data_IF_791251739751
#
_entry.id   IF_791251739751
#
_cell.length_a   1.000
_cell.length_b   1.000
_cell.length_c   1.000
_cell.angle_alpha   90.00
_cell.angle_beta   90.00
_cell.angle_gamma   90.00
#
_symmetry.space_group_name_H-M   'P 1'
#
loop_
_entity.id
_entity.type
_entity.pdbx_description
1 polymer ?
#
# COMPACT_ATOMS: atom_id res chain seq x y z
N UNK A 1 -18.17 -6.17 48.42
CA UNK A 1 -17.81 -6.13 47.21
C UNK A 1 -17.89 -7.14 45.67
N UNK A 2 -18.83 -8.05 46.19
CA UNK A 2 -19.69 -8.48 44.98
C UNK A 2 -20.91 -7.51 43.73
N UNK A 3 -21.52 -6.47 44.54
CA UNK A 3 -21.70 -5.66 43.60
C UNK A 3 -21.10 -5.10 42.65
N UNK A 4 -19.84 -4.62 43.08
CA UNK A 4 -19.14 -3.84 42.10
C UNK A 4 -18.68 -4.30 40.89
N UNK A 5 -18.14 -5.41 40.99
CA UNK A 5 -17.59 -6.50 40.31
C UNK A 5 -18.47 -6.87 39.28
N UNK A 6 -20.12 -7.07 39.89
CA UNK A 6 -20.98 -7.58 38.35
C UNK A 6 -21.30 -5.70 37.86
N UNK A 7 -20.99 -4.72 38.23
CA UNK A 7 -21.13 -3.44 37.10
C UNK A 7 -20.24 -3.60 36.45
N UNK A 8 -18.76 -3.61 36.54
CA UNK A 8 -17.82 -3.44 35.89
C UNK A 8 -17.71 -4.90 34.78
N UNK A 9 -18.15 -5.89 34.77
CA UNK A 9 -18.49 -6.90 34.04
C UNK A 9 -19.30 -6.86 33.18
N UNK A 10 -20.36 -5.92 33.15
CA UNK A 10 -21.52 -5.68 32.46
C UNK A 10 -21.54 -4.67 31.67
N UNK A 11 -20.52 -3.14 32.14
CA UNK A 11 -20.25 -2.66 31.21
C UNK A 11 -18.95 -2.90 30.17
N UNK A 12 -17.99 -3.80 30.61
CA UNK A 12 -17.07 -4.56 29.64
C UNK A 12 -18.03 -5.06 28.21
N UNK A 13 -18.93 -5.99 28.88
CA UNK A 13 -19.86 -6.82 27.80
C UNK A 13 -20.66 -5.75 26.82
N UNK A 14 -20.87 -4.89 27.61
CA UNK A 14 -21.90 -3.54 26.60
C UNK A 14 -21.23 -2.91 25.83
N UNK A 15 -19.85 -2.61 26.14
CA UNK A 15 -18.74 -1.97 25.31
C UNK A 15 -18.34 -2.77 23.76
N UNK A 16 -18.04 -4.45 24.41
CA UNK A 16 -17.78 -5.12 23.60
C UNK A 16 -18.67 -5.25 22.55
N UNK A 17 -19.95 -5.27 22.58
CA UNK A 17 -21.42 -6.07 21.65
C UNK A 17 -21.47 -4.49 20.60
N UNK A 18 -21.50 -2.91 21.42
CA UNK A 18 -21.72 -2.46 20.74
C UNK A 18 -20.31 -2.36 19.66
N UNK A 19 -19.14 -2.42 19.79
CA UNK A 19 -18.00 -2.36 18.72
C UNK A 19 -18.08 -3.45 17.99
N UNK A 20 -18.50 -4.32 17.86
CA UNK A 20 -18.77 -5.71 17.23
C UNK A 20 -19.85 -5.23 16.52
N UNK A 21 -20.87 -4.67 16.79
CA UNK A 21 -22.28 -4.09 15.61
C UNK A 21 -21.79 -3.20 14.76
N UNK A 22 -20.98 -1.79 15.42
CA UNK A 22 -20.56 -0.92 14.48
C UNK A 22 -19.20 -1.19 13.75
N UNK A 23 -18.50 -2.08 13.24
CA UNK A 23 -17.39 -2.91 12.68
C UNK A 23 -18.27 -3.69 11.73
N UNK A 24 -19.82 -4.16 11.82
CA UNK A 24 -20.60 -5.17 11.16
C UNK A 24 -21.29 -4.02 10.17
N UNK A 25 -21.71 -2.69 10.94
CA UNK A 25 -22.15 -1.89 10.08
C UNK A 25 -21.63 -0.93 8.93
N UNK A 26 -19.98 -1.37 9.14
CA UNK A 26 -18.72 -0.89 8.49
C UNK A 26 -18.74 -1.79 7.37
N UNK A 27 -18.83 -3.03 7.86
CA UNK A 27 -18.82 -4.11 7.15
C UNK A 27 -20.33 -4.02 5.77
N UNK A 28 -21.04 -4.45 5.99
CA UNK A 28 -22.18 -3.87 5.70
C UNK A 28 -22.14 -2.60 4.05
N UNK A 29 -21.95 -1.81 4.95
CA UNK A 29 -21.31 -0.39 3.88
C UNK A 29 -20.74 -0.95 2.90
N UNK A 30 -19.73 -1.10 3.03
CA UNK A 30 -18.58 -1.75 2.20
C UNK A 30 -19.15 -2.64 1.43
N UNK A 31 -19.93 -3.97 1.67
CA UNK A 31 -20.64 -5.16 1.10
C UNK A 31 -21.60 -4.23 -0.25
N UNK A 32 -22.21 -2.96 0.22
CA UNK A 32 -22.95 -2.46 -0.92
C UNK A 32 -22.30 -1.83 -1.00
N UNK A 33 -21.02 -1.11 -1.20
CA UNK A 33 -20.41 -0.34 -2.32
C UNK A 33 -19.85 -1.20 -3.24
N UNK A 34 -19.40 -2.53 -3.15
CA UNK A 34 -18.84 -3.44 -4.30
C UNK A 34 -20.08 -4.82 -4.51
N UNK A 35 -21.31 -4.62 -3.99
CA UNK A 35 -22.48 -5.23 -4.35
C UNK A 35 -22.68 -4.77 -5.91
N UNK A 36 -23.14 -6.08 -7.05
CA UNK A 36 -23.22 -5.66 -8.44
C UNK A 36 -22.08 -4.74 -9.05
N UNK A 37 -20.79 -4.76 -8.45
CA UNK A 37 -19.91 -4.67 -9.61
C UNK A 37 -19.38 -5.91 -10.08
N UNK A 38 -18.50 -5.62 -11.50
CA UNK A 38 -18.20 -6.94 -11.79
C UNK A 38 -16.95 -6.89 -11.22
N UNK A 39 -16.06 -6.66 -10.51
CA UNK A 39 -15.01 -6.93 -9.90
C UNK A 39 -14.67 -7.71 -8.51
N UNK A 40 -13.64 -8.25 -8.58
CA UNK A 40 -13.51 -9.31 -7.23
C UNK A 40 -12.28 -7.92 -6.44
N UNK A 41 -13.16 -7.74 -4.83
CA UNK A 41 -12.38 -6.55 -3.89
C UNK A 41 -12.47 -7.50 -2.95
N UNK A 42 -11.11 -7.13 -2.65
CA UNK A 42 -10.00 -7.40 -1.11
C UNK A 42 -10.14 -5.94 -0.16
N UNK A 43 -10.63 -6.13 0.97
CA UNK A 43 -10.42 -5.06 2.29
C UNK A 43 -9.83 -5.74 3.73
N UNK A 44 -8.80 -5.42 4.01
CA UNK A 44 -8.24 -4.89 5.43
C UNK A 44 -7.88 -3.52 5.70
N UNK A 45 -8.82 -3.71 6.81
CA UNK A 45 -8.90 -2.55 7.65
C UNK A 45 -8.16 -2.28 9.41
N UNK A 46 -7.64 -1.81 10.03
CA UNK A 46 -7.05 -1.89 11.14
C UNK A 46 -6.79 -0.66 12.08
N UNK A 47 -7.76 -0.38 12.89
CA UNK A 47 -7.91 0.49 14.07
C UNK A 47 -6.17 0.46 14.73
N UNK A 48 -5.42 1.22 14.91
CA UNK A 48 -4.19 1.27 15.47
C UNK A 48 -3.82 1.44 17.01
N UNK A 49 -5.07 1.40 17.38
CA UNK A 49 -6.05 1.52 19.15
C UNK A 49 -5.74 0.13 19.06
N UNK A 50 -5.69 -0.61 18.87
CA UNK A 50 -5.50 -2.31 18.19
C UNK A 50 -7.17 -3.01 18.81
N UNK A 51 -8.41 -2.15 18.49
CA UNK A 51 -9.50 -2.34 18.96
C UNK A 51 -10.43 -2.64 17.85
N UNK A 52 -10.33 -2.52 16.66
CA UNK A 52 -11.30 -2.90 15.23
C UNK A 52 -10.60 -3.60 14.08
N UNK A 53 -10.67 -4.44 13.87
CA UNK A 53 -10.23 -4.83 12.40
C UNK A 53 -11.26 -5.49 11.65
N UNK A 54 -11.23 -4.73 10.58
CA UNK A 54 -12.05 -5.77 9.31
C UNK A 54 -11.80 -6.37 8.31
N UNK A 55 -12.10 -7.38 8.14
CA UNK A 55 -11.46 -7.80 6.34
C UNK A 55 -12.48 -8.29 5.59
N UNK A 56 -12.47 -8.02 4.00
CA UNK A 56 -13.49 -8.79 3.27
C UNK A 56 -12.34 -9.43 2.06
N UNK A 57 -12.69 -10.49 1.63
CA UNK A 57 -11.41 -11.39 0.94
C UNK A 57 -10.34 -11.13 1.45
N UNK A 58 -9.85 -10.95 2.78
CA UNK A 58 -8.80 -10.74 3.61
C UNK A 58 -7.39 -11.52 3.16
N UNK A 59 -7.71 -12.56 2.63
CA UNK A 59 -6.86 -13.66 2.71
C UNK A 59 -6.61 -14.57 1.14
N UNK A 60 -7.41 -13.43 0.23
CA UNK A 60 -7.13 -14.03 -1.11
C UNK A 60 -6.32 -13.11 -1.98
N UNK A 61 -5.25 -14.11 -2.59
CA UNK A 61 -4.33 -13.21 -3.85
C UNK A 61 -4.73 -11.99 -4.64
N UNK A 62 -4.14 -11.25 -4.45
CA UNK A 62 -4.56 -10.27 -5.40
C UNK A 62 -3.44 -9.42 -5.79
N UNK A 63 -3.21 -9.14 -7.31
CA UNK A 63 -2.06 -8.79 -8.30
C UNK A 63 -1.68 -7.65 -7.20
N UNK A 64 -0.57 -7.13 -6.75
CA UNK A 64 -0.18 -6.02 -6.39
C UNK A 64 -0.05 -4.93 -7.57
N UNK A 65 0.32 -5.25 -8.44
CA UNK A 65 1.27 -3.96 -9.59
C UNK A 65 2.43 -2.81 -8.99
N UNK A 66 2.14 -1.79 -8.78
CA UNK A 66 3.36 -0.52 -8.15
C UNK A 66 3.05 -0.64 -6.35
N UNK A 67 2.08 -1.74 -5.84
CA UNK A 67 1.93 -1.41 -4.70
C UNK A 67 3.20 -2.33 -4.43
N UNK A 68 4.04 -2.85 -4.68
CA UNK A 68 5.30 -3.87 -4.05
C UNK A 68 6.58 -2.70 -4.06
N UNK A 69 6.40 -1.74 -4.78
CA UNK A 69 7.27 -0.42 -4.89
C UNK A 69 7.61 -0.14 -2.85
N UNK A 70 6.59 -0.47 -2.59
CA UNK A 70 6.87 0.24 -0.86
C UNK A 70 7.72 -1.09 -0.15
N UNK A 71 7.26 -2.65 -0.35
CA UNK A 71 8.29 -3.42 -0.20
C UNK A 71 9.84 -3.12 -0.49
N UNK A 72 9.84 -2.94 -1.75
CA UNK A 72 11.33 -2.58 -2.52
C UNK A 72 11.74 -1.66 -1.86
N UNK A 73 11.45 -0.58 -1.21
CA UNK A 73 11.71 0.94 -0.26
C UNK A 73 12.42 0.02 1.16
N UNK A 74 11.33 -0.43 1.44
CA UNK A 74 12.21 -1.37 2.69
C UNK A 74 12.60 -1.76 2.84
N UNK A 75 13.17 -2.96 1.62
CA UNK A 75 14.35 -3.65 1.06
C UNK A 75 15.50 -2.67 1.01
N UNK A 76 15.28 -1.79 0.73
CA UNK A 76 16.54 -1.23 0.25
C UNK A 76 17.12 -0.31 1.65
N UNK A 77 15.98 0.71 2.65
CA UNK A 77 16.13 1.19 3.54
C UNK A 77 16.80 0.30 4.65
N UNK A 78 16.17 -1.01 4.62
CA UNK A 78 17.13 -2.19 5.33
C UNK A 78 18.75 -2.13 5.01
N UNK A 79 19.29 -2.12 3.87
CA UNK A 79 20.49 -1.97 3.37
C UNK A 79 21.17 -0.75 3.67
N UNK A 80 20.32 0.52 4.20
CA UNK A 80 20.67 1.96 4.39
C UNK A 80 21.02 1.27 6.12
N UNK A 81 20.16 0.87 7.19
CA UNK A 81 19.92 0.66 8.03
C UNK A 81 21.09 0.08 9.22
N UNK A 82 21.69 -0.63 7.97
CA UNK A 82 22.93 -2.12 8.18
C UNK A 82 24.24 -1.53 7.57
N UNK A 83 24.40 -0.27 7.52
CA UNK A 83 25.39 0.74 7.05
C UNK A 83 25.83 0.19 5.76
N UNK A 84 25.01 -0.45 5.00
CA UNK A 84 25.62 -1.32 3.62
C UNK A 84 25.40 -0.06 2.14
N UNK A 85 24.43 0.90 2.42
CA UNK A 85 23.61 1.86 1.89
C UNK A 85 24.03 3.11 2.45
N UNK A 86 23.81 4.49 1.80
CA UNK A 86 23.62 6.12 2.33
C UNK A 86 22.65 6.58 1.31
N UNK A 87 21.70 6.79 2.06
CA UNK A 87 20.33 7.73 1.25
C UNK A 87 20.90 9.06 0.77
N UNK A 88 21.85 9.41 0.91
CA UNK A 88 23.11 10.45 0.03
C UNK A 88 23.95 9.90 -1.06
N UNK A 89 24.21 8.82 -0.90
CA UNK A 89 25.45 8.40 -2.13
C UNK A 89 24.56 8.43 -3.44
N UNK A 90 25.94 8.65 -4.50
CA UNK A 90 25.23 9.17 -5.73
C UNK A 90 25.03 7.81 -6.09
N UNK A 91 24.30 7.35 -7.22
CA UNK A 91 24.46 6.37 -8.02
C UNK A 91 24.37 6.57 -9.59
N UNK A 92 25.00 6.01 -10.69
CA UNK A 92 24.94 6.65 -11.68
C UNK A 92 24.18 5.84 -12.51
N UNK A 93 22.98 6.63 -12.92
CA UNK A 93 22.21 6.12 -14.25
C UNK A 93 22.55 6.07 -15.38
N UNK A 94 22.86 5.25 -15.68
CA UNK A 94 22.94 5.21 -17.64
C UNK A 94 21.91 5.53 -18.11
N UNK A 95 21.91 5.95 -19.28
CA UNK A 95 21.08 6.10 -20.59
C UNK A 95 20.05 4.96 -20.83
N UNK A 96 20.80 3.95 -20.74
CA UNK A 96 20.19 2.83 -21.70
C UNK A 96 19.68 1.85 -19.55
N UNK A 97 19.53 2.34 -18.82
CA UNK A 97 18.45 1.99 -17.42
C UNK A 97 17.25 2.50 -17.65
N UNK A 98 16.99 3.99 -18.45
CA UNK A 98 15.88 4.84 -18.86
C UNK A 98 15.30 4.08 -20.01
N UNK A 99 14.12 2.89 -19.59
CA UNK A 99 13.60 2.43 -20.77
C UNK A 99 12.08 3.67 -21.46
N UNK A 100 12.43 3.32 -22.44
CA UNK A 100 11.35 4.36 -23.11
C UNK A 100 9.73 4.21 -23.02
N UNK A 101 9.65 2.97 -23.25
CA UNK A 101 8.27 2.40 -22.97
C UNK A 101 7.23 2.32 -21.74
N UNK A 102 7.90 3.21 -20.77
CA UNK A 102 7.01 2.83 -19.40
C UNK A 102 6.96 3.81 -18.53
N UNK A 103 6.18 4.17 -17.77
CA UNK A 103 5.73 5.21 -16.93
C UNK A 103 7.16 5.87 -16.35
N UNK A 104 7.95 6.81 -16.47
CA UNK A 104 8.88 7.28 -15.70
C UNK A 104 9.26 8.94 -15.71
N UNK A 105 8.78 9.45 -14.58
CA UNK A 105 8.99 10.48 -14.17
C UNK A 105 10.58 10.76 -13.81
N UNK A 106 11.44 9.98 -13.28
CA UNK A 106 12.82 9.99 -13.92
C UNK A 106 13.34 10.42 -15.32
N UNK A 107 12.76 9.00 -16.00
CA UNK A 107 13.30 9.78 -17.22
C UNK A 107 12.88 10.64 -18.10
N UNK A 108 11.58 11.22 -17.02
CA UNK A 108 11.09 12.99 -17.81
C UNK A 108 12.19 14.09 -17.59
N UNK A 109 12.69 13.90 -16.47
CA UNK A 109 13.63 14.46 -15.51
C UNK A 109 14.83 14.31 -16.10
N UNK A 110 15.47 13.39 -16.21
CA UNK A 110 16.69 13.26 -16.79
C UNK A 110 17.09 12.83 -18.53
N UNK A 111 16.18 12.76 -19.26
CA UNK A 111 15.84 12.36 -20.44
C UNK A 111 17.40 11.84 -21.40
N UNK A 112 18.48 12.02 -20.70
CA UNK A 112 19.67 11.93 -21.52
C UNK A 112 20.48 10.87 -20.52
N UNK A 113 20.18 10.50 -19.22
CA UNK A 113 20.38 9.92 -18.38
C UNK A 113 21.75 9.79 -17.93
N UNK A 114 22.79 8.90 -17.82
CA UNK A 114 24.29 9.67 -17.59
C UNK A 114 24.52 10.58 -16.43
N UNK A 115 23.36 10.32 -15.33
CA UNK A 115 23.44 11.53 -14.27
C UNK A 115 23.67 10.70 -13.23
N UNK A 116 24.21 10.72 -12.09
CA UNK A 116 24.63 10.51 -10.80
C UNK A 116 23.47 11.12 -9.71
N UNK A 117 22.28 10.48 -9.68
CA UNK A 117 21.59 10.89 -8.51
C UNK A 117 21.40 10.23 -6.78
N UNK A 118 21.19 10.88 -5.89
CA UNK A 118 20.87 10.56 -4.58
C UNK A 118 20.10 9.48 -4.78
N UNK A 119 20.15 8.56 -3.37
CA UNK A 119 19.47 6.87 -3.14
C UNK A 119 18.16 7.62 -2.89
N UNK A 120 18.28 8.38 -1.89
CA UNK A 120 16.74 8.80 -1.61
C UNK A 120 15.85 9.43 -3.12
N UNK A 121 16.88 9.88 -3.40
CA UNK A 121 15.94 10.66 -4.57
C UNK A 121 15.49 9.85 -5.78
N UNK A 122 15.78 8.65 -6.10
CA UNK A 122 15.46 7.02 -6.75
C UNK A 122 14.70 6.49 -5.80
N UNK A 123 14.35 6.38 -4.12
CA UNK A 123 13.72 5.61 -3.72
C UNK A 123 12.28 6.85 -4.01
N UNK A 124 12.74 8.22 -3.51
CA UNK A 124 11.43 9.03 -4.05
C UNK A 124 10.51 8.76 -5.31
N UNK A 125 11.17 9.09 -6.64
CA UNK A 125 10.84 8.58 -7.72
C UNK A 125 9.91 7.42 -7.39
N UNK A 126 10.43 6.48 -6.95
CA UNK A 126 10.01 4.93 -6.99
C UNK A 126 8.56 4.83 -6.29
N UNK A 127 8.64 5.30 -4.87
CA UNK A 127 7.73 5.49 -4.05
C UNK A 127 6.63 6.50 -4.49
N UNK A 128 6.77 7.81 -4.48
CA UNK A 128 5.96 8.53 -4.46
C UNK A 128 5.41 9.17 -5.47
N UNK A 129 6.19 8.83 -6.87
CA UNK A 129 5.62 8.74 -8.14
C UNK A 129 5.61 7.55 -9.17
N UNK A 130 5.83 6.66 -8.38
CA UNK A 130 5.52 5.31 -9.00
C UNK A 130 6.52 5.08 -10.25
N UNK A 131 7.65 5.78 -10.23
CA UNK A 131 8.43 5.37 -11.47
C UNK A 131 8.73 4.13 -11.75
N UNK A 132 8.97 3.09 -12.72
CA UNK A 132 9.29 2.48 -12.97
C UNK A 132 10.71 1.75 -13.29
N UNK A 133 11.41 2.78 -13.47
CA UNK A 133 13.01 2.92 -14.54
C UNK A 133 13.34 2.93 -13.13
N UNK A 134 13.22 3.53 -12.01
CA UNK A 134 13.65 3.67 -10.69
C UNK A 134 13.40 2.96 -9.82
N UNK A 135 12.68 1.99 -9.88
CA UNK A 135 11.91 0.47 -9.48
C UNK A 135 12.97 -0.36 -9.82
N UNK A 136 12.82 -0.72 -11.28
CA UNK A 136 13.88 -1.42 -11.69
C UNK A 136 15.44 -1.64 -11.39
N UNK A 137 15.53 -0.58 -11.88
CA UNK A 137 16.78 -0.05 -10.85
C UNK A 137 17.16 -0.35 -9.64
N UNK A 138 16.38 -0.35 -9.00
CA UNK A 138 16.64 -0.55 -7.41
C UNK A 138 16.51 -1.71 -7.15
N UNK A 139 16.09 -2.65 -8.00
CA UNK A 139 15.42 -3.97 -7.62
C UNK A 139 17.02 -4.87 -8.15
N UNK A 140 17.38 -4.57 -9.00
CA UNK A 140 18.57 -4.85 -9.87
C UNK A 140 19.88 -4.16 -8.82
N UNK A 141 20.34 -3.28 -8.06
CA UNK A 141 21.18 -2.33 -6.95
C UNK A 141 21.10 -3.84 -6.37
N UNK A 142 19.84 -3.91 -5.31
CA UNK A 142 19.96 -4.81 -4.24
C UNK A 142 19.94 -6.58 -4.33
N UNK A 143 19.83 -6.54 -5.62
CA UNK A 143 20.01 -8.11 -6.22
C UNK A 143 18.66 -9.05 -6.17
N UNK A 144 18.10 -7.70 -6.89
CA UNK A 144 17.07 -8.77 -7.56
C UNK A 144 15.73 -8.54 -7.11
N UNK A 145 14.43 -9.48 -7.10
CA UNK A 145 12.69 -9.08 -6.60
C UNK A 145 12.90 -10.61 -5.34
N UNK A 146 13.62 -11.60 -6.07
CA UNK A 146 13.82 -12.44 -4.36
C UNK A 146 14.68 -11.84 -3.34
N UNK A 147 15.60 -11.03 -3.25
CA UNK A 147 15.86 -10.29 -2.48
C UNK A 147 14.92 -10.00 -1.37
N UNK A 148 14.33 -8.61 -2.20
CA UNK A 148 12.88 -7.94 -1.75
C UNK A 148 11.90 -9.03 -1.03
N UNK A 149 11.82 -10.06 -1.53
CA UNK A 149 10.64 -10.97 -1.06
C UNK A 149 11.07 -11.83 0.14
N UNK A 150 12.64 -12.20 0.09
CA UNK A 150 12.93 -13.09 0.99
C UNK A 150 13.07 -12.26 2.18
N UNK A 151 13.34 -10.85 2.33
CA UNK A 151 13.04 -9.60 3.27
C UNK A 151 11.74 -10.04 3.95
N UNK A 152 11.29 -10.04 2.86
CA UNK A 152 9.34 -9.29 3.85
C UNK A 152 9.19 -10.41 4.29
N UNK A 153 9.26 -11.61 3.97
CA UNK A 153 9.02 -12.91 4.80
C UNK A 153 9.90 -13.33 5.84
N UNK A 154 11.46 -12.94 5.93
CA UNK A 154 12.02 -12.42 7.28
C UNK A 154 10.72 -11.28 8.54
N UNK A 155 10.63 -10.52 7.66
CA UNK A 155 9.38 -10.18 9.23
C UNK A 155 8.35 -10.63 9.28
N UNK A 156 7.89 -11.88 8.83
CA UNK A 156 6.56 -12.81 8.94
C UNK A 156 5.88 -12.42 8.48
N UNK A 157 5.76 -11.48 7.39
CA UNK A 157 4.66 -11.60 6.46
C UNK A 157 4.84 -12.75 5.26
N UNK A 158 3.94 -13.59 5.56
CA UNK A 158 3.96 -15.11 4.41
C UNK A 158 3.04 -14.74 2.94
N UNK A 159 1.98 -13.85 3.45
CA UNK A 159 1.02 -14.28 2.44
C UNK A 159 1.33 -13.29 1.19
N UNK A 160 2.57 -13.12 0.54
CA UNK A 160 3.14 -12.22 -0.35
C UNK A 160 4.02 -12.69 -1.34
N UNK A 161 3.94 -12.43 -2.41
CA UNK A 161 4.99 -12.61 -3.42
C UNK A 161 5.48 -11.61 -4.24
N UNK A 162 7.04 -11.60 -4.56
CA UNK A 162 7.57 -10.82 -5.48
C UNK A 162 8.28 -11.43 -5.82
N UNK A 163 7.90 -11.69 -7.37
CA UNK A 163 8.77 -12.44 -8.38
C UNK A 163 9.90 -11.77 -9.37
N UNK A 164 8.60 -10.90 -9.62
CA UNK A 164 9.22 -9.98 -11.32
C UNK A 164 9.35 -8.64 -10.85
N UNK A 165 9.97 -8.11 -11.44
CA UNK A 165 10.12 -6.07 -11.73
C UNK A 165 9.15 -5.99 -12.87
N UNK A 166 9.17 -4.56 -13.23
CA UNK A 166 8.51 -4.20 -14.11
C UNK A 166 8.40 -4.19 -15.50
N UNK A 167 9.65 -4.67 -15.69
CA UNK A 167 10.02 -5.21 -17.14
C UNK A 167 9.56 -6.51 -17.23
N UNK A 168 9.51 -7.05 -17.01
CA UNK A 168 9.05 -8.68 -16.58
C UNK A 168 7.58 -8.46 -16.79
N UNK A 169 6.80 -7.62 -15.83
CA UNK A 169 5.34 -7.67 -16.24
C UNK A 169 4.86 -6.93 -17.11
N UNK A 170 5.66 -5.91 -17.68
CA UNK A 170 5.40 -5.50 -18.92
C UNK A 170 5.28 -6.67 -19.93
N UNK A 171 6.18 -6.91 -19.99
CA UNK A 171 6.44 -7.88 -21.27
C UNK A 171 5.53 -9.74 -21.37
N UNK A 172 4.45 -9.26 -20.47
CA UNK A 172 3.35 -10.79 -20.42
C UNK A 172 2.05 -10.45 -18.87
N UNK A 173 1.10 -10.54 -20.03
CA UNK A 173 -0.41 -9.79 -18.87
C UNK A 173 -0.38 -10.78 -17.59
N UNK A 174 0.13 -11.95 -17.37
CA UNK A 174 -0.14 -12.88 -16.90
C UNK A 174 0.31 -12.66 -15.40
N UNK A 175 1.81 -12.16 -15.93
CA UNK A 175 2.65 -12.05 -15.26
C UNK A 175 2.66 -10.95 -14.13
N UNK A 176 1.51 -10.39 -13.71
CA UNK A 176 1.20 -9.36 -12.65
C UNK A 176 0.96 -10.40 -11.33
N UNK A 177 -0.11 -11.25 -12.08
CA UNK A 177 -0.67 -12.45 -10.78
C UNK A 177 0.78 -12.78 -10.14
N UNK A 178 1.50 -12.91 -10.17
CA UNK A 178 2.85 -13.86 -9.69
C UNK A 178 3.43 -12.82 -8.49
N UNK A 179 3.38 -11.58 -8.75
CA UNK A 179 3.13 -10.23 -7.69
C UNK A 179 1.93 -10.32 -6.88
N UNK A 180 1.93 -10.54 -5.96
CA UNK A 180 0.81 -10.71 -5.16
C UNK A 180 0.83 -10.17 -3.56
N UNK A 181 -0.64 -9.70 -3.24
CA UNK A 181 -0.53 -10.17 -2.04
C UNK A 181 -1.84 -9.81 -1.48
N UNK A 182 -1.84 -10.59 -0.31
CA UNK A 182 -3.41 -10.56 0.66
C UNK A 182 -3.27 -9.56 1.34
N UNK A 183 -4.79 -8.97 0.92
CA UNK A 183 -4.98 -7.29 2.37
C UNK A 183 -4.71 -7.38 3.80
N UNK A 184 -4.69 -8.33 4.22
CA UNK A 184 -4.72 -8.70 5.42
C UNK A 184 -2.56 -8.52 5.83
N UNK A 185 -1.85 -9.42 4.50
CA UNK A 185 -0.66 -9.25 4.30
C UNK A 185 0.26 -7.54 4.28
N UNK A 186 -0.78 -7.06 3.65
CA UNK A 186 -0.67 -5.79 3.39
C UNK A 186 -0.63 -4.93 4.40
N UNK A 187 -1.98 -5.16 5.18
CA UNK A 187 -2.04 -4.55 6.52
C UNK A 187 -0.78 -4.60 7.70
N UNK A 188 -0.58 -5.92 7.44
CA UNK A 188 0.45 -6.35 8.58
C UNK A 188 1.72 -5.92 8.23
N UNK A 189 2.36 -5.42 7.23
CA UNK A 189 3.29 -4.91 6.67
C UNK A 189 3.51 -3.22 7.15
N UNK A 190 2.46 -2.60 6.66
CA UNK A 190 2.16 -1.49 7.33
C UNK A 190 2.05 -1.05 8.61
N UNK A 191 1.12 -2.06 9.65
CA UNK A 191 1.33 -2.26 11.10
C UNK A 191 3.18 -1.92 11.07
N UNK A 192 3.86 -3.32 10.78
CA UNK A 192 5.37 -3.43 11.41
C UNK A 192 6.03 -1.91 11.06
N UNK A 193 5.65 -1.42 10.15
CA UNK A 193 6.24 -0.18 9.21
C UNK A 193 6.06 0.62 10.35
N UNK A 194 4.63 1.00 10.78
CA UNK A 194 4.10 2.00 11.72
C UNK A 194 4.68 1.77 12.73
N UNK A 195 4.77 1.12 13.35
CA UNK A 195 5.67 0.13 15.01
C UNK A 195 6.69 0.47 14.94
N UNK A 196 7.63 0.77 14.29
CA UNK A 196 8.95 1.16 14.10
C UNK A 196 9.75 0.20 14.67
N UNK A 197 9.53 -1.10 14.15
CA UNK A 197 10.34 -2.35 14.26
C UNK A 197 11.39 -2.61 13.14
N UNK A 198 11.01 -2.22 12.29
CA UNK A 198 11.57 -2.80 11.04
C UNK A 198 12.84 -1.86 10.37
N UNK A 199 12.57 -0.65 10.73
CA UNK A 199 13.55 0.21 9.86
C UNK A 199 14.02 1.57 11.61
N UNK A 200 15.14 1.91 11.37
CA UNK A 200 15.31 3.13 11.84
C UNK A 200 14.46 4.20 11.82
N UNK A 201 14.53 4.88 13.09
CA UNK A 201 13.78 6.27 13.08
C UNK A 201 14.45 7.48 11.55
N UNK A 202 15.40 6.97 11.47
CA UNK A 202 16.05 7.82 10.01
C UNK A 202 15.22 7.38 8.92
N UNK A 203 15.05 6.63 8.42
CA UNK A 203 15.29 5.23 7.45
C UNK A 203 13.33 5.49 7.81
N UNK A 204 12.64 5.34 8.53
CA UNK A 204 11.31 5.18 8.80
C UNK A 204 10.66 7.03 8.57
N UNK A 205 11.01 8.10 9.56
CA UNK A 205 10.96 9.00 8.44
C UNK A 205 10.58 9.90 7.48
N UNK A 206 12.06 9.63 6.73
CA UNK A 206 11.79 9.47 5.45
C UNK A 206 11.22 8.41 4.70
N UNK A 207 10.95 7.36 4.82
CA UNK A 207 9.86 6.57 3.75
C UNK A 207 8.38 7.04 4.36
N UNK A 208 7.98 7.33 5.44
CA UNK A 208 6.75 8.21 5.82
C UNK A 208 6.83 9.58 5.00
N UNK A 209 7.20 10.09 5.00
CA UNK A 209 7.08 11.33 4.32
C UNK A 209 7.13 11.27 3.07
N UNK A 210 8.03 10.06 2.41
CA UNK A 210 7.66 9.71 0.91
C UNK A 210 6.19 9.20 0.25
N UNK A 211 5.96 8.69 1.33
CA UNK A 211 4.63 7.98 0.89
C UNK A 211 3.78 9.31 1.36
N UNK A 212 3.57 9.73 2.56
CA UNK A 212 2.62 11.51 2.14
C UNK A 212 2.70 11.85 1.32
N UNK A 213 3.84 12.52 0.60
CA UNK A 213 4.01 12.83 -0.87
C UNK A 213 3.85 12.34 -1.92
N UNK A 214 2.91 11.38 -2.13
CA UNK A 214 2.78 10.46 -3.14
C UNK A 214 2.00 11.03 -4.17
N UNK A 215 2.15 11.62 -5.41
CA UNK A 215 1.79 12.33 -6.05
C UNK A 215 0.40 11.48 -7.13
N UNK A 216 0.18 10.64 -6.95
CA UNK A 216 -0.55 9.32 -7.92
C UNK A 216 -1.65 8.51 -6.66
N UNK A 217 -2.71 8.57 -7.72
CA UNK A 217 -4.00 8.12 -6.91
C UNK A 217 -5.35 9.25 -5.86
N UNK A 218 -4.89 10.37 -6.37
CA UNK A 218 -5.81 11.36 -5.95
C UNK A 218 -7.48 11.07 -6.18
N UNK A 219 -7.50 10.32 -6.73
CA UNK A 219 -9.27 9.59 -7.23
C UNK A 219 -9.18 8.35 -6.35
N UNK A 220 -8.53 8.03 -5.83
CA UNK A 220 -8.33 6.67 -5.05
C UNK A 220 -8.77 6.98 -3.28
N UNK A 221 -7.88 6.21 -2.12
CA UNK A 221 -8.07 6.47 -0.70
C UNK A 221 -8.24 7.95 -0.27
N UNK A 222 -7.21 8.92 -1.28
CA UNK A 222 -7.49 10.33 -0.78
C UNK A 222 -8.72 10.94 -1.27
N UNK A 223 -9.69 10.63 -2.67
CA UNK A 223 -10.62 11.11 -3.23
C UNK A 223 -11.37 12.10 -2.26
N UNK A 224 -12.25 11.26 -1.15
CA UNK A 224 -12.79 11.58 -0.71
C UNK A 224 -12.50 12.04 1.24
N UNK A 225 -11.88 11.74 1.21
CA UNK A 225 -11.29 11.91 2.23
C UNK A 225 -11.19 14.03 2.72
N UNK A 226 -11.56 14.31 3.97
CA UNK A 226 -10.92 15.77 4.04
C UNK A 226 -9.91 16.18 3.70
N UNK A 227 -9.79 17.59 3.64
CA UNK A 227 -8.24 18.05 3.34
C UNK A 227 -7.48 17.68 4.72
N UNK A 228 -7.54 17.65 5.73
CA UNK A 228 -7.04 17.24 7.26
C UNK A 228 -6.54 16.14 7.48
N UNK A 229 -7.07 15.33 6.87
CA UNK A 229 -6.56 14.00 6.87
C UNK A 229 -4.92 14.05 6.24
N UNK A 230 -4.00 13.21 6.66
CA UNK A 230 -2.63 13.07 6.46
C UNK A 230 -2.69 11.75 5.88
N UNK A 231 -2.12 11.04 5.04
CA UNK A 231 -2.15 9.91 4.08
C UNK A 231 -1.36 9.44 3.65
N UNK A 232 -0.22 8.40 4.15
CA UNK A 232 0.86 7.71 3.93
C UNK A 232 0.52 6.63 2.87
N UNK A 233 0.76 6.51 1.75
CA UNK A 233 0.10 5.46 1.10
C UNK A 233 1.11 4.92 -0.64
N UNK A 234 0.74 4.30 -0.91
CA UNK A 234 0.92 3.50 -1.98
C UNK A 234 -0.10 2.32 -3.26
N UNK A 235 -0.33 3.39 -4.65
CA UNK A 235 -1.05 2.73 -5.05
C UNK A 235 -0.65 1.71 -6.68
N UNK A 236 -1.57 0.75 -7.05
CA UNK A 236 -0.94 -0.22 -8.20
C UNK A 236 -2.43 -0.24 -8.90
N UNK A 237 -1.69 0.04 -10.53
CA UNK A 237 -2.70 0.02 -11.28
C UNK A 237 -2.03 -0.80 -12.48
N UNK A 238 -2.36 -1.82 -13.51
CA UNK A 238 -2.34 -2.54 -14.59
C UNK A 238 -2.85 -2.07 -15.75
N UNK A 239 -3.60 -0.73 -15.75
CA UNK A 239 -4.18 -1.08 -17.50
C UNK A 239 -5.56 -1.89 -17.10
N UNK A 240 -5.95 -1.91 -18.51
CA UNK A 240 -6.54 -3.07 -18.72
C UNK A 240 -6.31 -3.26 -20.26
N UNK A 241 -6.80 -4.76 -19.88
CA UNK A 241 -6.41 -5.81 -21.69
C UNK A 241 -7.12 -5.17 -22.73
N UNK A 242 -6.85 -5.74 -23.60
CA UNK A 242 -7.86 -5.68 -25.10
C UNK A 242 -9.36 -6.36 -24.61
N UNK A 243 -9.65 -6.89 -23.93
CA UNK A 243 -10.96 -7.14 -23.41
C UNK A 243 -11.80 -6.69 -22.58
N UNK A 244 -11.34 -5.44 -22.32
CA UNK A 244 -11.24 -4.34 -21.06
C UNK A 244 -11.31 -4.67 -19.81
N UNK A 245 -10.83 -6.22 -19.39
CA UNK A 245 -10.60 -6.61 -17.67
C UNK A 245 -9.03 -6.15 -17.68
N UNK A 246 -9.32 -5.07 -16.23
CA UNK A 246 -8.54 -4.58 -15.54
C UNK A 246 -8.02 -5.37 -14.63
N UNK A 247 -6.78 -5.68 -14.81
CA UNK A 247 -5.99 -6.61 -13.75
C UNK A 247 -5.82 -6.15 -11.83
N UNK A 248 -5.50 -4.83 -11.48
CA UNK A 248 -5.30 -4.35 -10.86
C UNK A 248 -5.70 -2.76 -10.64
N UNK A 249 -6.26 -2.58 -9.78
CA UNK A 249 -6.67 -1.42 -9.30
C UNK A 249 -6.22 -0.49 -7.72
N UNK A 250 -5.45 -0.66 -7.17
CA UNK A 250 -4.89 -0.75 -5.65
C UNK A 250 -4.56 0.78 -4.69
N UNK A 251 -4.92 0.57 -3.60
CA UNK A 251 -4.25 1.71 -2.73
C UNK A 251 -4.20 1.33 -1.43
N UNK A 252 -3.07 0.92 -0.92
CA UNK A 252 -2.93 0.51 0.56
C UNK A 252 -2.17 1.37 1.13
N UNK A 253 -2.18 2.01 2.77
CA UNK A 253 -2.02 3.17 3.19
C UNK A 253 -2.49 3.07 4.37
N UNK A 254 -1.34 3.95 5.65
CA UNK A 254 -1.80 4.92 6.87
C UNK A 254 -2.40 6.28 6.91
N UNK A 255 -3.78 6.06 7.71
CA UNK A 255 -4.75 7.88 7.49
C UNK A 255 -4.41 8.04 8.79
N UNK A 256 -4.16 9.47 9.27
CA UNK A 256 -3.99 10.43 10.42
C UNK A 256 -5.22 10.65 10.33
N UNK A 257 -6.13 11.06 11.53
CA UNK A 257 -7.27 11.44 11.44
C UNK A 257 -6.90 12.87 12.60
N UNK A 258 -7.91 14.00 12.54
CA UNK A 258 -7.35 15.39 12.88
C UNK A 258 -7.17 15.23 14.70
N UNK A 259 -7.29 14.00 15.39
CA UNK A 259 -7.29 14.08 16.60
C UNK A 259 -6.43 13.21 17.04
N UNK A 260 -5.55 13.15 15.92
CA UNK A 260 -4.03 12.21 15.73
C UNK A 260 -3.97 10.59 15.81
N UNK A 261 -5.36 9.97 16.08
CA UNK A 261 -5.54 8.71 15.88
C UNK A 261 -5.36 8.04 14.37
N UNK A 262 -4.97 6.98 14.06
CA UNK A 262 -4.24 6.36 12.61
C UNK A 262 -5.50 4.83 12.56
N UNK A 263 -5.70 5.03 11.30
CA UNK A 263 -5.98 3.25 10.67
C UNK A 263 -5.19 2.77 9.48
N UNK A 264 -5.43 1.73 9.67
CA UNK A 264 -4.56 1.11 8.37
C UNK A 264 -5.29 0.78 7.70
N UNK A 265 -5.59 0.96 6.12
CA UNK A 265 -6.43 0.13 5.11
C UNK A 265 -5.50 -0.09 4.03
N UNK A 266 -6.12 -1.52 3.27
CA UNK A 266 -5.35 -2.25 2.06
C UNK A 266 -6.47 -2.51 1.30
N UNK A 267 -6.73 -1.80 0.25
CA UNK A 267 -8.05 -1.87 -0.97
C UNK A 267 -7.35 -2.37 -1.85
N UNK A 268 -7.67 -3.61 -2.53
CA UNK A 268 -6.99 -4.04 -3.96
C UNK A 268 -8.57 -4.42 -5.17
N UNK A 269 -8.47 -4.31 -5.53
CA UNK A 269 -9.54 -4.40 -6.82
C UNK A 269 -8.80 -5.13 -7.93
N UNK A 270 -9.62 -6.77 -8.30
CA UNK A 270 -9.10 -7.56 -9.75
C UNK A 270 -9.64 -7.77 -10.08
N UNK A 271 -9.52 -8.25 -11.60
CA UNK A 271 -10.66 -8.88 -12.71
C UNK A 271 -11.53 -7.77 -13.11
N UNK A 272 -11.93 -6.72 -12.84
CA UNK A 272 -12.95 -5.70 -13.04
C UNK A 272 -13.25 -5.85 -14.42
N UNK A 273 -14.37 -5.89 -14.95
CA UNK A 273 -15.44 -5.23 -15.86
C UNK A 273 -15.61 -3.84 -16.11
N UNK A 274 -15.05 -2.89 -14.76
CA UNK A 274 -15.44 -1.91 -14.37
C UNK A 274 -14.93 -0.99 -15.35
N UNK A 275 -14.76 0.40 -15.34
CA UNK A 275 -14.72 1.29 -15.91
C UNK A 275 -13.44 2.05 -14.88
N UNK A 276 -12.36 2.48 -15.19
CA UNK A 276 -11.36 2.84 -14.18
C UNK A 276 -12.05 3.92 -13.05
N UNK A 277 -12.70 4.67 -13.72
CA UNK A 277 -13.16 5.50 -12.24
C UNK A 277 -14.17 4.77 -11.74
N UNK A 278 -15.03 3.87 -11.52
CA UNK A 278 -15.90 2.92 -10.79
C UNK A 278 -15.04 2.71 -10.05
N UNK A 279 -13.83 1.77 -10.18
CA UNK A 279 -12.82 0.84 -9.73
C UNK A 279 -11.73 2.10 -8.81
N UNK A 280 -11.64 2.93 -9.25
CA UNK A 280 -11.38 4.38 -8.03
C UNK A 280 -12.25 4.73 -7.05
N UNK A 281 -13.67 5.18 -7.42
CA UNK A 281 -14.66 5.28 -6.74
C UNK A 281 -14.87 4.52 -6.06
N UNK A 282 -14.94 3.34 -6.23
CA UNK A 282 -15.12 1.83 -5.18
C UNK A 282 -13.91 2.26 -3.89
N UNK A 283 -12.41 2.54 -4.43
CA UNK A 283 -12.00 2.99 -3.23
C UNK A 283 -11.97 3.89 -2.46
N UNK A 284 -11.91 4.68 -2.92
CA UNK A 284 -13.04 6.28 -2.25
C UNK A 284 -13.66 6.28 -1.30
N UNK A 285 -15.23 5.67 -1.74
CA UNK A 285 -16.15 5.36 -1.18
C UNK A 285 -15.66 4.08 0.32
N UNK A 286 -15.14 3.47 0.08
CA UNK A 286 -14.19 2.30 0.86
C UNK A 286 -13.65 2.88 2.06
N UNK A 287 -12.96 3.77 1.64
CA UNK A 287 -11.87 4.57 2.62
C UNK A 287 -12.80 5.95 3.10
N UNK A 288 -13.70 6.80 2.41
CA UNK A 288 -14.45 7.55 3.43
C UNK A 288 -15.10 6.60 4.39
N UNK A 289 -15.99 5.53 4.03
CA UNK A 289 -16.56 5.05 5.06
C UNK A 289 -15.93 4.87 6.17
N UNK A 290 -14.89 4.45 5.97
CA UNK A 290 -13.47 3.87 7.07
C UNK A 290 -13.49 5.05 7.84
N UNK A 291 -13.24 6.48 7.15
CA UNK A 291 -12.84 7.18 7.92
C UNK A 291 -14.32 7.70 8.78
N UNK A 292 -15.59 7.46 7.77
CA UNK A 292 -16.48 7.76 8.67
C UNK A 292 -16.31 6.97 10.25
N UNK A 293 -16.49 6.33 9.80
CA UNK A 293 -16.37 4.88 10.88
C UNK A 293 -15.57 5.45 12.04
N UNK A 294 -13.94 5.28 12.13
CA UNK A 294 -12.77 6.18 13.11
C UNK A 294 -12.99 7.47 13.54
N UNK A 295 -13.73 8.17 12.48
CA UNK A 295 -13.86 9.76 13.18
C UNK A 295 -15.50 9.82 14.54
N UNK A 296 -16.02 8.43 14.32
CA UNK A 296 -16.85 8.92 15.05
C UNK A 296 -16.72 7.50 16.66
N UNK A 297 -15.83 7.37 16.71
CA UNK A 297 -15.30 6.94 17.71
C UNK A 297 -13.98 7.57 18.91
#
# INVERSE_FOLDING_TARGET
MKRRVALLILTFYLQSYVANSQTGLLKNKIEQITKAKQAKVGVAILGLDGKDSLTINGNVHFPMQSVYKFHLALAVLNQVDKGKLSLNQKIYINKTDLRKDTWSPLREKYPNGNVNIALSELIGFTVSQSDNNSCDFLFKFIGGPKKVNDYIHSLGVKDVAIMSNEEVMQADWNVQYTNFSTPVAAVQLLEKFHQKHILSKTSQDFLWKTMVETTTGSTKIKALLPKTAILAHKTGWSGSNKDGLTGATNDIGIVTLPNGKQFIIAIFVTNSMEKEATNDRMIAEIAKATWDYFISQ
#
